data_IF_559600765876
#
_entry.id   IF_559600765876
#
_cell.length_a   1.000
_cell.length_b   1.000
_cell.length_c   1.000
_cell.angle_alpha   90.00
_cell.angle_beta   90.00
_cell.angle_gamma   90.00
#
_symmetry.space_group_name_H-M   'P 1'
#
loop_
_entity.id
_entity.type
_entity.pdbx_description
1 polymer ?
#
# COMPACT_ATOMS: atom_id res chain seq x y z
N UNK A 1 4.20 -22.38 -19.59
CA UNK A 1 4.87 -21.65 -18.73
C UNK A 1 5.90 -20.73 -19.40
N UNK A 2 5.85 -20.87 -20.60
CA UNK A 2 7.04 -19.81 -21.41
C UNK A 2 5.77 -18.44 -21.83
N UNK A 3 4.76 -18.15 -21.68
CA UNK A 3 4.37 -17.09 -22.51
C UNK A 3 3.75 -15.67 -21.00
N UNK A 4 4.08 -15.73 -19.93
CA UNK A 4 3.59 -14.95 -18.53
C UNK A 4 5.37 -14.41 -18.94
N UNK A 5 6.45 -14.78 -18.61
CA UNK A 5 7.39 -14.39 -18.59
C UNK A 5 7.85 -12.90 -19.79
N UNK A 6 7.21 -13.01 -20.90
CA UNK A 6 7.17 -12.02 -21.92
C UNK A 6 6.81 -11.00 -21.90
N UNK A 7 5.67 -10.35 -20.53
CA UNK A 7 5.30 -8.86 -20.75
C UNK A 7 5.78 -8.19 -19.81
N UNK A 8 6.57 -8.95 -19.01
CA UNK A 8 7.32 -8.35 -18.06
C UNK A 8 8.56 -7.65 -18.59
N UNK A 9 8.72 -6.19 -18.98
CA UNK A 9 9.76 -5.46 -19.24
C UNK A 9 10.69 -4.88 -17.48
N UNK A 10 11.28 -5.07 -17.05
CA UNK A 10 12.20 -3.76 -15.94
C UNK A 10 11.65 -2.44 -16.27
N UNK A 11 10.60 -2.23 -16.60
CA UNK A 11 10.42 -0.92 -17.14
C UNK A 11 9.70 0.15 -15.69
N UNK A 12 10.81 0.57 -15.01
CA UNK A 12 10.80 1.75 -14.48
C UNK A 12 9.22 2.57 -14.54
N UNK A 13 8.32 2.85 -13.79
CA UNK A 13 7.07 3.41 -13.64
C UNK A 13 7.45 5.25 -14.30
N UNK A 14 6.95 5.69 -15.30
CA UNK A 14 7.38 6.92 -15.92
C UNK A 14 5.54 8.02 -15.92
N UNK A 15 4.88 7.11 -15.37
CA UNK A 15 3.51 7.80 -15.30
C UNK A 15 3.16 8.53 -13.69
N UNK A 16 4.35 8.64 -13.00
CA UNK A 16 4.57 8.95 -11.73
C UNK A 16 5.63 9.39 -11.13
N UNK A 17 5.40 10.88 -10.39
CA UNK A 17 6.52 11.57 -9.96
C UNK A 17 7.03 10.96 -8.93
N UNK A 18 8.72 10.66 -8.90
CA UNK A 18 9.24 9.75 -7.87
C UNK A 18 9.56 10.90 -6.89
N UNK A 19 9.67 11.28 -5.76
CA UNK A 19 9.45 11.08 -4.67
C UNK A 19 10.85 10.44 -4.59
N UNK A 20 12.26 10.45 -3.42
CA UNK A 20 13.21 9.93 -3.29
C UNK A 20 12.49 8.65 -2.64
N UNK A 21 11.75 8.76 -1.68
CA UNK A 21 10.88 7.56 -0.48
C UNK A 21 10.36 6.78 -1.81
N UNK A 22 9.84 7.09 -2.49
CA UNK A 22 8.87 6.43 -3.85
C UNK A 22 9.80 5.87 -4.73
N UNK A 23 10.75 6.18 -5.13
CA UNK A 23 11.97 5.62 -5.75
C UNK A 23 12.57 4.68 -5.37
N UNK A 24 12.70 4.54 -4.09
CA UNK A 24 13.28 3.33 -2.95
C UNK A 24 12.45 2.34 -2.83
N UNK A 25 11.19 2.93 -2.74
CA UNK A 25 9.96 1.31 -2.45
C UNK A 25 9.83 0.85 -3.96
N UNK A 26 9.54 1.58 -4.95
CA UNK A 26 9.53 1.17 -6.29
C UNK A 26 10.43 -0.07 -6.56
N UNK A 27 12.07 0.27 -6.01
CA UNK A 27 12.90 -0.92 -5.87
C UNK A 27 12.75 -2.34 -5.74
N UNK A 28 11.70 -2.23 -4.80
CA UNK A 28 11.10 -3.48 -3.67
C UNK A 28 10.03 -4.42 -5.20
N UNK A 29 9.64 -3.96 -5.93
CA UNK A 29 8.55 -4.14 -7.00
C UNK A 29 9.38 -4.62 -8.22
N UNK A 30 10.86 -5.55 -7.78
CA UNK A 30 11.36 -6.13 -9.15
C UNK A 30 10.93 -7.29 -9.71
N UNK A 31 10.94 -7.81 -10.45
CA UNK A 31 10.11 -9.23 -10.50
C UNK A 31 11.07 -10.68 -10.31
N UNK A 32 12.48 -10.45 -9.52
CA UNK A 32 13.41 -11.15 -8.75
C UNK A 32 12.29 -11.90 -7.52
N UNK A 33 11.60 -10.33 -6.74
CA UNK A 33 11.00 -10.86 -6.21
C UNK A 33 9.84 -10.91 -6.16
N UNK A 34 8.77 -11.37 -6.66
CA UNK A 34 8.00 -12.21 -7.04
C UNK A 34 8.21 -13.50 -6.82
N UNK A 35 8.07 -13.94 -5.52
CA UNK A 35 7.50 -15.39 -4.89
C UNK A 35 6.64 -15.57 -4.65
N UNK A 36 6.30 -17.08 -4.47
CA UNK A 36 4.70 -17.84 -4.05
C UNK A 36 4.42 -17.04 -2.70
N UNK A 37 3.26 -16.01 -2.81
CA UNK A 37 2.57 -15.37 -1.71
C UNK A 37 2.89 -13.83 -1.74
N UNK A 38 4.21 -13.71 -2.60
CA UNK A 38 5.05 -12.41 -2.68
C UNK A 38 5.70 -11.82 -1.34
N UNK A 39 6.04 -12.80 -0.41
CA UNK A 39 6.37 -13.02 0.58
C UNK A 39 7.97 -12.16 0.43
N UNK A 40 8.71 -12.60 -0.15
CA UNK A 40 10.01 -11.19 -0.07
C UNK A 40 9.47 -9.56 -0.52
N UNK A 41 8.49 -9.53 -1.10
CA UNK A 41 7.91 -7.98 -1.22
C UNK A 41 7.33 -7.64 -0.03
N UNK A 42 7.15 -8.50 0.98
CA UNK A 42 5.95 -7.95 2.17
C UNK A 42 7.35 -8.17 3.16
N UNK A 43 8.73 -8.79 2.84
CA UNK A 43 10.07 -8.27 3.75
C UNK A 43 10.86 -7.42 3.56
N UNK A 44 10.61 -7.09 2.56
CA UNK A 44 11.57 -5.98 2.10
C UNK A 44 10.23 -4.86 2.20
N UNK A 45 8.63 -4.60 2.32
CA UNK A 45 8.31 -3.38 3.10
C UNK A 45 8.30 -3.54 4.56
N UNK A 46 9.03 -4.45 4.67
CA UNK A 46 9.00 -4.31 6.97
C UNK A 46 9.69 -3.02 7.00
N UNK A 47 10.84 -2.73 6.41
CA UNK A 47 11.45 -1.29 7.02
C UNK A 47 10.52 -0.45 7.16
N UNK A 48 9.42 0.14 5.78
CA UNK A 48 8.77 1.28 5.53
C UNK A 48 7.42 1.06 6.53
N UNK A 49 7.06 -0.03 7.23
CA UNK A 49 6.08 -0.53 8.23
C UNK A 49 6.83 0.48 9.18
N UNK A 50 8.35 -0.31 9.81
CA UNK A 50 8.83 0.26 10.77
C UNK A 50 8.84 1.62 10.83
N UNK A 51 9.43 2.15 9.89
CA UNK A 51 9.27 3.85 9.68
C UNK A 51 7.75 4.24 10.03
N UNK A 52 7.24 3.84 9.52
CA UNK A 52 5.68 4.46 9.91
C UNK A 52 5.16 4.09 10.81
N UNK A 53 5.70 2.98 11.82
CA UNK A 53 5.12 3.19 13.09
C UNK A 53 5.89 3.70 14.02
N UNK A 54 6.94 3.95 13.93
CA UNK A 54 8.02 5.10 14.60
C UNK A 54 7.29 6.15 14.21
N UNK A 55 7.33 6.65 13.05
CA UNK A 55 6.99 8.14 13.14
C UNK A 55 5.32 8.64 13.25
N UNK A 56 4.36 7.63 13.85
CA UNK A 56 3.08 7.36 14.08
C UNK A 56 3.24 8.23 15.51
N UNK A 57 4.27 7.00 16.60
CA UNK A 57 4.23 6.80 17.35
C UNK A 57 5.22 8.09 18.36
N UNK A 58 5.81 8.73 17.42
CA UNK A 58 6.46 10.09 17.31
C UNK A 58 5.94 11.60 17.13
N UNK A 59 4.11 11.33 16.77
CA UNK A 59 3.51 12.17 16.06
C UNK A 59 4.01 12.73 15.24
N UNK A 60 4.92 12.32 14.76
CA UNK A 60 4.86 12.71 12.96
C UNK A 60 4.12 12.21 11.77
N UNK A 61 2.88 12.61 12.57
CA UNK A 61 1.94 12.24 10.96
C UNK A 61 2.45 11.95 9.56
N UNK A 62 2.75 13.67 9.48
CA UNK A 62 2.65 13.71 7.72
C UNK A 62 3.81 12.66 7.29
N UNK A 63 4.40 12.45 7.94
CA UNK A 63 5.72 11.78 7.29
C UNK A 63 4.68 10.09 7.45
N UNK A 64 3.79 9.63 8.59
CA UNK A 64 3.13 8.35 8.93
C UNK A 64 2.38 8.23 7.34
N UNK A 65 1.38 9.22 7.44
CA UNK A 65 0.68 9.34 6.55
C UNK A 65 1.42 9.32 4.27
N UNK A 66 2.95 9.89 4.41
CA UNK A 66 3.28 9.97 3.24
C UNK A 66 3.63 8.94 3.09
N UNK A 67 4.67 7.71 4.23
CA UNK A 67 5.00 6.43 4.12
C UNK A 67 3.83 5.55 3.73
N UNK A 68 2.58 5.70 4.23
CA UNK A 68 1.27 4.50 4.15
C UNK A 68 1.19 4.32 2.77
N UNK A 69 0.86 6.24 2.13
CA UNK A 69 0.34 6.19 0.66
C UNK A 69 1.48 5.72 -0.31
N UNK A 70 2.59 6.35 -0.55
CA UNK A 70 3.13 5.82 -0.94
C UNK A 70 3.34 3.86 -1.32
N UNK A 71 3.52 3.57 -0.03
CA UNK A 71 3.39 1.99 -0.04
C UNK A 71 2.24 1.60 -0.86
N UNK A 72 0.65 1.74 -0.64
CA UNK A 72 -0.43 1.28 -1.08
C UNK A 72 -0.25 1.67 -1.85
N UNK A 73 0.11 3.22 -2.96
CA UNK A 73 0.13 2.93 -4.63
C UNK A 73 0.89 2.58 -5.65
N UNK A 74 2.34 2.24 -4.72
CA UNK A 74 3.08 1.27 -5.24
C UNK A 74 2.21 -0.38 -5.26
N UNK A 75 1.83 -0.45 -4.29
CA UNK A 75 1.07 -2.44 -4.06
C UNK A 75 -0.01 -1.73 -5.49
N UNK A 76 -0.61 -1.23 -5.04
CA UNK A 76 -2.17 -0.94 -6.06
C UNK A 76 -1.59 -1.31 -7.29
N UNK A 77 -0.31 -0.61 -8.10
CA UNK A 77 0.01 -0.14 -9.23
C UNK A 77 0.58 -1.66 -9.32
N UNK A 78 1.64 -2.39 -9.14
CA UNK A 78 2.52 -3.48 -9.47
C UNK A 78 1.13 -4.87 -9.55
N UNK A 79 0.41 -4.94 -8.09
CA UNK A 79 -0.93 -5.69 -7.80
C UNK A 79 -0.87 -6.13 -9.43
N UNK A 80 -1.59 -5.12 -10.66
CA UNK A 80 -2.34 -5.49 -11.72
C UNK A 80 -1.26 -5.27 -12.56
N UNK A 81 -0.15 -4.49 -13.23
CA UNK A 81 0.68 -4.53 -13.89
C UNK A 81 1.81 -5.38 -13.79
N UNK A 82 1.88 -5.95 -12.42
CA UNK A 82 3.38 -6.79 -12.19
C UNK A 82 2.58 -8.38 -12.71
N UNK A 83 1.24 -8.29 -12.73
CA UNK A 83 0.25 -9.38 -12.08
C UNK A 83 0.77 -10.64 -11.12
N UNK A 84 0.53 -9.69 -10.29
CA UNK A 84 0.30 -10.41 -8.69
C UNK A 84 -0.25 -11.51 -8.68
N UNK A 85 -1.54 -11.67 -8.78
CA UNK A 85 -2.78 -12.22 -8.70
C UNK A 85 -2.77 -13.52 -9.29
N UNK A 86 -0.96 -13.85 -9.91
CA UNK A 86 -0.51 -14.63 -10.41
C UNK A 86 -0.06 -15.78 -9.41
N UNK A 87 0.44 -15.05 -8.34
CA UNK A 87 1.60 -15.64 -7.58
C UNK A 87 0.94 -15.89 -6.20
N UNK A 88 -0.09 -16.24 -5.80
CA UNK A 88 -0.71 -16.67 -4.67
C UNK A 88 -2.63 -17.27 -4.94
N UNK A 89 -2.22 -18.14 -4.14
CA UNK A 89 -3.60 -18.95 -4.01
C UNK A 89 -4.90 -18.68 -3.31
N UNK A 90 -4.80 -17.72 -2.18
CA UNK A 90 -5.39 -17.51 -1.47
C UNK A 90 -5.04 -16.24 -0.21
N UNK A 91 -3.43 -16.11 -0.40
CA UNK A 91 -2.24 -15.35 0.75
C UNK A 91 -1.86 -14.58 -0.15
N UNK A 92 -1.82 -12.97 0.12
CA UNK A 92 -1.39 -11.90 -0.69
C UNK A 92 -0.46 -11.39 0.59
N UNK A 93 0.84 -11.81 0.94
CA UNK A 93 1.60 -11.19 1.85
C UNK A 93 1.83 -9.17 2.05
N UNK A 94 1.98 -8.74 1.26
CA UNK A 94 2.10 -7.63 1.19
C UNK A 94 0.93 -6.87 1.66
N UNK A 95 -0.45 -7.55 1.91
CA UNK A 95 -1.33 -7.13 2.25
C UNK A 95 -1.99 -6.76 3.06
N UNK A 96 -0.92 -7.33 4.24
CA UNK A 96 -0.74 -7.69 5.65
C UNK A 96 0.37 -6.34 6.14
N UNK A 97 1.01 -6.38 5.13
CA UNK A 97 1.87 -5.08 5.90
C UNK A 97 0.64 -3.83 5.92
N UNK A 98 0.07 -3.84 4.45
CA UNK A 98 -0.72 -2.84 4.27
C UNK A 98 -2.05 -2.61 5.38
N UNK A 99 -2.06 -3.60 6.08
CA UNK A 99 -3.43 -3.73 6.97
C UNK A 99 -2.89 -3.26 8.08
N UNK A 100 -1.83 -3.78 8.69
CA UNK A 100 -0.95 -3.57 10.02
C UNK A 100 -0.81 -2.17 10.34
N UNK A 101 -0.99 -0.93 9.66
CA UNK A 101 -0.77 0.07 9.11
C UNK A 101 -1.56 1.06 8.98
N UNK A 102 -2.25 0.70 8.52
CA UNK A 102 -4.06 1.10 8.12
C UNK A 102 -4.38 1.12 9.71
N UNK A 103 -4.40 -0.09 9.95
CA UNK A 103 -4.95 -0.34 11.50
C UNK A 103 -4.82 0.59 12.99
N UNK A 104 -3.30 0.31 12.69
CA UNK A 104 -2.44 2.00 13.40
C UNK A 104 -3.26 3.37 13.28
N UNK A 105 -3.06 3.70 12.20
CA UNK A 105 -3.82 4.77 11.49
C UNK A 105 -5.32 5.20 12.34
N UNK A 106 -6.14 3.76 11.96
CA UNK A 106 -7.34 4.00 12.59
C UNK A 106 -7.54 4.04 13.91
N UNK A 107 -6.96 3.49 14.76
CA UNK A 107 -6.38 3.29 15.89
C UNK A 107 -6.20 4.69 16.66
N UNK A 108 -4.83 5.22 15.87
CA UNK A 108 -4.63 6.68 16.31
C UNK A 108 -5.63 7.77 15.72
N UNK A 109 -6.36 7.63 15.04
CA UNK A 109 -7.54 8.51 14.77
C UNK A 109 -7.94 8.36 15.49
N UNK A 110 -9.04 6.78 16.41
CA UNK A 110 -9.74 7.29 17.26
C UNK A 110 -9.41 7.62 18.94
N UNK A 111 -8.01 7.67 19.26
CA UNK A 111 -7.52 8.20 20.08
C UNK A 111 -7.69 9.59 20.20
N UNK A 112 -7.88 10.69 18.87
CA UNK A 112 -8.76 11.82 19.00
C UNK A 112 -7.08 12.44 18.78
N UNK A 113 -5.75 12.07 18.50
CA UNK A 113 -5.03 13.09 18.06
C UNK A 113 -4.47 13.32 16.92
N UNK A 114 -4.74 12.76 16.03
CA UNK A 114 -4.24 13.06 14.37
C UNK A 114 -5.51 13.83 14.03
N UNK A 115 -4.05 14.89 13.54
CA UNK A 115 -4.60 16.01 12.90
C UNK A 115 -5.31 16.01 11.65
N UNK A 116 -5.99 17.26 11.60
CA UNK A 116 -7.21 17.88 10.50
C UNK A 116 -6.34 17.83 9.35
N UNK A 117 -5.60 17.86 8.72
CA UNK A 117 -4.97 18.51 7.71
C UNK A 117 -4.38 16.77 6.70
N UNK A 118 -3.69 15.75 7.90
CA UNK A 118 -3.61 14.94 7.60
C UNK A 118 -4.58 13.85 7.06
N UNK A 119 -6.04 14.09 7.95
CA UNK A 119 -6.64 13.35 7.94
C UNK A 119 -7.92 13.37 6.41
N UNK A 120 -7.54 14.63 6.49
CA UNK A 120 -7.82 15.20 4.57
C UNK A 120 -6.75 14.40 3.67
N UNK A 121 -5.87 14.82 3.71
CA UNK A 121 -4.40 14.54 3.09
C UNK A 121 -4.72 12.74 2.99
N UNK A 122 -4.86 11.69 3.88
CA UNK A 122 -4.96 10.72 3.74
C UNK A 122 -6.35 10.36 2.86
N UNK A 123 -7.62 10.92 3.19
CA UNK A 123 -8.46 10.50 2.45
C UNK A 123 -8.63 10.77 1.16
N UNK A 124 -7.90 12.17 0.80
CA UNK A 124 -7.84 12.20 -1.04
C UNK A 124 -7.10 11.24 -1.07
N UNK A 125 -5.88 10.80 -1.01
CA UNK A 125 -4.66 9.57 -0.47
C UNK A 125 -5.89 8.55 -1.44
N UNK A 126 -6.53 7.94 -0.37
CA UNK A 126 -7.35 6.66 -0.34
C UNK A 126 -8.34 6.73 -1.81
N UNK A 127 -9.17 7.59 -1.22
CA UNK A 127 -9.89 8.07 -2.60
C UNK A 127 -9.72 7.94 -3.93
N UNK A 128 -8.19 8.21 -4.52
CA UNK A 128 -7.93 8.07 -5.39
C UNK A 128 -7.44 6.61 -5.74
N UNK A 129 -7.01 6.14 -4.62
CA UNK A 129 -7.31 4.16 -4.44
C UNK A 129 -7.91 3.28 -5.43
N UNK A 130 -9.67 3.93 -4.40
CA UNK A 130 -10.76 3.03 -4.72
C UNK A 130 -10.89 3.16 -5.92
N UNK A 131 -10.36 3.77 -6.96
CA UNK A 131 -11.20 3.75 -9.03
C UNK A 131 -9.77 3.03 -9.34
N UNK A 132 -8.73 2.01 -8.71
CA UNK A 132 -7.60 1.29 -9.45
C UNK A 132 -8.48 -0.01 -10.19
N UNK A 133 -8.03 -0.49 -10.35
CA UNK A 133 -8.61 -1.99 -11.49
C UNK A 133 -7.89 -2.78 -10.27
N UNK A 134 -6.94 -2.82 -9.22
CA UNK A 134 -6.60 -3.27 -7.92
C UNK A 134 -7.36 -3.32 -7.02
N UNK A 135 -8.54 -2.36 -6.91
CA UNK A 135 -9.40 -2.23 -5.66
C UNK A 135 -10.37 -2.41 -6.61
N UNK A 136 -11.02 -1.81 -7.55
CA UNK A 136 -12.19 -2.58 -8.06
C UNK A 136 -12.81 -3.87 -8.52
N UNK A 137 -11.47 -4.46 -8.97
CA UNK A 137 -12.05 -5.67 -9.55
C UNK A 137 -11.07 -6.68 -8.62
N UNK A 138 -10.30 -6.55 -7.48
CA UNK A 138 -9.72 -7.54 -6.82
C UNK A 138 -9.74 -7.02 -5.45
N UNK A 139 -10.36 -6.37 -4.86
CA UNK A 139 -10.10 -5.74 -3.69
C UNK A 139 -8.95 -5.38 -2.71
N UNK A 140 -7.75 -5.41 -4.00
CA UNK A 140 -6.27 -5.12 -2.74
C UNK A 140 -6.15 -3.59 -3.25
N UNK A 141 -5.28 -3.12 -2.33
CA UNK A 141 -5.36 -3.81 -0.85
C UNK A 141 -6.31 -3.71 0.19
N UNK A 142 -6.79 -4.47 0.81
CA UNK A 142 -7.80 -4.79 2.08
C UNK A 142 -7.49 -4.14 3.01
N UNK A 143 -6.40 -2.96 3.20
CA UNK A 143 -5.87 -1.98 4.01
C UNK A 143 -7.54 -0.76 3.26
N UNK A 144 -7.75 -0.70 2.12
CA UNK A 144 -9.51 0.17 1.52
C UNK A 144 -10.01 -0.16 1.98
N UNK A 145 -10.36 -1.28 2.40
CA UNK A 145 -11.79 -1.87 2.64
C UNK A 145 -11.66 -1.57 4.17
N UNK A 146 -10.97 -1.68 4.72
CA UNK A 146 -10.55 -1.41 6.25
C UNK A 146 -11.27 0.18 6.27
N UNK A 147 -10.53 0.77 5.78
CA UNK A 147 -10.71 2.18 6.06
C UNK A 147 -12.23 2.87 5.62
N UNK A 148 -12.94 2.28 4.62
CA UNK A 148 -14.39 2.26 4.40
C UNK A 148 -15.11 1.64 5.69
N UNK A 149 -14.84 0.60 5.47
CA UNK A 149 -15.54 -0.14 6.91
C UNK A 149 -15.80 0.97 8.29
N UNK A 150 -14.14 1.48 8.32
CA UNK A 150 -14.57 2.70 9.61
C UNK A 150 -15.02 4.01 9.28
N UNK A 151 -15.31 4.40 8.05
CA UNK A 151 -15.71 5.51 7.91
C UNK A 151 -17.09 5.34 7.88
N UNK A 152 -17.70 4.12 7.50
CA UNK A 152 -19.08 4.06 7.67
C UNK A 152 -19.83 3.55 8.85
N UNK A 153 -18.62 3.18 9.93
CA UNK A 153 -18.84 3.20 11.49
C UNK A 153 -19.01 4.31 12.45
N UNK A 154 -18.42 5.58 11.65
CA UNK A 154 -18.42 6.71 11.85
C UNK A 154 -19.69 7.75 11.86
N UNK A 155 -20.22 7.14 10.12
CA UNK A 155 -21.40 7.91 9.97
C UNK A 155 -22.85 7.16 10.39
N UNK A 156 -22.78 6.30 10.90
CA UNK A 156 -24.06 5.11 11.59
C UNK A 156 -24.36 5.90 12.54
#
# INVERSE_FOLDING_TARGET
MSYIRQRMEDKSRTDIKLTPLKAEIETIFNKRNINEDCDTIADLLSPYRKMFRESLSQGRYAEAVTVLLEVLESITYHFVEDEHYNYFDDMYSPDYVCQDMMEAIISSIKSGNFPAEELQRLKDGLEKLKHTEAYEDYGVPYALDLWEKFENFKNS
#
